data_IF_053561402376
#
_entry.id   IF_053561402376
#
_cell.length_a   1.000
_cell.length_b   1.000
_cell.length_c   1.000
_cell.angle_alpha   90.00
_cell.angle_beta   90.00
_cell.angle_gamma   90.00
#
_symmetry.space_group_name_H-M   'P 1'
#
loop_
_entity.id
_entity.type
_entity.pdbx_description
1 polymer ?
#
# COMPACT_ATOMS: atom_id res chain seq x y z
N UNK A 1 6.59 18.49 -0.44
CA UNK A 1 6.18 17.48 -0.14
C UNK A 1 5.60 16.51 -0.92
N UNK A 2 5.86 15.29 -1.01
CA UNK A 2 5.09 14.63 -1.85
C UNK A 2 3.85 14.44 -2.29
N UNK A 3 3.16 14.39 -3.36
CA UNK A 3 1.91 14.44 -3.53
C UNK A 3 1.44 12.98 -3.90
N UNK A 4 0.69 11.65 -3.28
CA UNK A 4 0.18 10.78 -3.90
C UNK A 4 -1.06 10.52 -4.09
N UNK A 5 -1.27 10.66 -5.70
CA UNK A 5 -2.18 10.61 -6.92
C UNK A 5 -2.83 8.70 -6.68
N UNK A 6 -4.16 8.72 -7.76
CA UNK A 6 -4.10 7.40 -8.35
C UNK A 6 -3.14 6.92 -9.13
N UNK A 7 -1.85 7.47 -9.40
CA UNK A 7 -1.35 7.09 -10.23
C UNK A 7 -0.75 5.07 -9.61
N UNK A 8 -0.83 4.73 -11.24
CA UNK A 8 0.17 2.99 -10.94
C UNK A 8 1.55 3.30 -11.11
N UNK A 9 2.24 4.36 -11.24
CA UNK A 9 3.55 4.68 -11.17
C UNK A 9 4.00 5.25 -10.28
N UNK A 10 5.57 4.91 -9.90
CA UNK A 10 6.02 6.05 -9.24
C UNK A 10 5.89 5.93 -7.70
N UNK A 11 5.20 4.48 -7.24
CA UNK A 11 5.11 4.56 -5.75
C UNK A 11 3.53 5.41 -5.88
N UNK A 12 3.43 5.82 -6.32
CA UNK A 12 1.68 6.77 -6.07
C UNK A 12 2.17 8.40 -7.12
N UNK A 13 3.31 8.56 -6.41
CA UNK A 13 4.00 9.89 -6.22
C UNK A 13 3.86 10.50 -7.79
N UNK A 14 2.91 11.06 -7.74
CA UNK A 14 2.58 12.20 -9.27
C UNK A 14 3.01 14.10 -8.91
N UNK A 15 3.93 14.13 -8.21
CA UNK A 15 3.94 15.60 -8.24
C UNK A 15 4.73 15.89 -6.61
N UNK A 16 4.78 17.45 -6.56
CA UNK A 16 5.39 17.62 -5.06
C UNK A 16 4.59 19.16 -5.22
N UNK A 17 3.95 19.13 -3.46
CA UNK A 17 3.25 20.43 -3.55
C UNK A 17 3.85 21.11 -1.97
N UNK A 18 3.93 22.71 -2.50
CA UNK A 18 4.38 23.37 -1.02
C UNK A 18 3.37 23.64 0.08
N UNK A 19 2.53 23.50 -0.12
CA UNK A 19 1.06 23.84 0.82
C UNK A 19 1.54 23.37 2.21
N UNK A 20 1.12 23.53 3.32
CA UNK A 20 1.68 23.45 4.69
C UNK A 20 0.29 23.86 5.31
N UNK A 21 -0.28 24.52 5.14
CA UNK A 21 -1.74 24.78 5.83
C UNK A 21 -2.72 24.30 5.13
N UNK A 22 -4.07 23.55 6.07
CA UNK A 22 -4.95 23.22 5.62
C UNK A 22 -5.14 21.56 4.71
N UNK A 23 -3.77 20.94 5.25
CA UNK A 23 -3.64 19.65 4.24
C UNK A 23 -3.29 18.47 5.38
N UNK A 24 -3.67 17.46 5.71
CA UNK A 24 -3.71 16.06 6.14
C UNK A 24 -2.21 15.54 5.22
N UNK A 25 -0.94 15.31 6.59
CA UNK A 25 -0.22 14.80 6.25
C UNK A 25 -0.22 13.48 6.52
N UNK A 26 0.39 12.25 5.74
CA UNK A 26 0.28 10.73 6.18
C UNK A 26 2.09 10.48 5.99
N UNK A 27 2.26 9.04 7.04
CA UNK A 27 3.15 8.64 6.66
C UNK A 27 3.14 6.91 7.15
N UNK A 28 4.11 5.86 6.84
CA UNK A 28 4.28 4.56 7.54
C UNK A 28 2.53 4.40 6.77
N UNK A 29 2.29 4.03 5.75
CA UNK A 29 0.97 3.22 5.62
C UNK A 29 0.65 3.02 3.91
N UNK A 30 -0.23 2.22 3.94
CA UNK A 30 -0.20 1.50 2.83
C UNK A 30 -1.78 2.66 1.90
N UNK A 31 -0.82 3.01 0.86
CA UNK A 31 -1.87 3.60 -0.16
C UNK A 31 -3.02 2.86 -1.27
N UNK A 32 -3.92 3.41 -1.33
CA UNK A 32 -4.66 2.68 -2.46
C UNK A 32 -5.44 3.63 -3.01
N UNK A 33 -5.92 3.57 -4.59
CA UNK A 33 -6.05 4.51 -5.84
C UNK A 33 -7.14 3.70 -5.69
N UNK A 34 -8.51 4.64 -5.18
CA UNK A 34 -9.78 4.80 -5.33
C UNK A 34 -10.49 4.82 -6.91
N UNK A 35 -10.07 5.21 -7.65
CA UNK A 35 -10.44 5.32 -9.43
C UNK A 35 -9.01 5.58 -10.48
N UNK A 36 -9.00 6.02 -11.57
CA UNK A 36 -8.06 6.12 -12.64
C UNK A 36 -7.49 4.69 -12.40
N UNK A 37 -5.77 4.03 -11.70
CA UNK A 37 -5.44 3.43 -11.77
C UNK A 37 -5.89 2.25 -10.33
N UNK A 38 -7.55 2.14 -10.34
CA UNK A 38 -8.02 1.64 -9.14
C UNK A 38 -7.62 0.25 -8.83
N UNK A 39 -7.40 0.78 -7.43
CA UNK A 39 -7.12 -0.73 -6.78
C UNK A 39 -5.76 -0.92 -6.46
N UNK A 40 -4.83 0.18 -7.16
CA UNK A 40 -3.03 0.23 -7.03
C UNK A 40 -2.94 0.44 -5.38
N UNK A 41 -1.80 -0.33 -4.51
CA UNK A 41 -1.61 -0.35 -3.56
C UNK A 41 0.03 -0.47 -3.44
N UNK A 42 0.28 0.75 -2.50
CA UNK A 42 1.56 1.16 -2.22
C UNK A 42 2.18 1.45 -0.77
N UNK A 43 2.95 1.21 -0.44
CA UNK A 43 3.59 1.06 1.10
C UNK A 43 4.08 2.79 0.84
N UNK A 44 4.01 3.45 1.54
CA UNK A 44 5.02 4.83 1.57
C UNK A 44 5.70 5.37 2.35
N UNK A 45 6.59 5.19 2.92
CA UNK A 45 7.98 5.03 3.81
C UNK A 45 8.26 6.62 4.17
N UNK A 46 7.40 7.47 3.63
CA UNK A 46 7.63 8.92 3.53
C UNK A 46 6.35 9.82 3.72
N UNK A 47 6.87 10.84 4.87
CA UNK A 47 5.37 12.08 4.69
C UNK A 47 5.04 12.43 3.06
N UNK A 48 3.74 12.39 2.99
CA UNK A 48 3.00 12.82 1.54
C UNK A 48 1.81 13.39 1.81
N UNK A 49 1.40 14.09 1.18
CA UNK A 49 -0.09 14.58 0.69
C UNK A 49 -1.06 13.31 -0.13
N UNK A 50 -1.96 13.01 0.58
CA UNK A 50 -2.80 12.25 -0.58
C UNK A 50 -3.75 12.95 -1.48
N UNK A 51 -4.00 13.03 -2.64
CA UNK A 51 -5.35 13.15 -3.54
C UNK A 51 -6.68 12.79 -2.77
N UNK A 52 -7.75 13.50 -3.53
CA UNK A 52 -9.01 12.77 -2.52
C UNK A 52 -9.14 11.10 -2.90
N UNK A 53 -8.74 10.97 -4.03
CA UNK A 53 -9.39 9.19 -4.66
C UNK A 53 -7.79 8.64 -4.12
N UNK A 54 -7.45 8.74 -3.58
CA UNK A 54 -6.53 7.89 -2.79
C UNK A 54 -7.00 7.53 -1.46
N UNK A 55 -7.17 6.41 -0.57
CA UNK A 55 -7.55 5.81 0.61
C UNK A 55 -6.15 5.50 1.04
N UNK A 56 -5.81 6.59 2.83
CA UNK A 56 -4.46 5.38 3.49
C UNK A 56 -4.98 4.66 4.45
N UNK A 57 -4.68 3.57 4.50
CA UNK A 57 -4.51 2.51 5.54
C UNK A 57 -3.08 2.34 6.79
N UNK A 58 -3.67 2.90 7.85
CA UNK A 58 -2.28 2.70 8.59
C UNK A 58 -2.91 1.53 9.68
N UNK A 59 -1.76 0.41 10.36
CA UNK A 59 -1.78 0.08 11.40
C UNK A 59 -0.46 -0.15 12.43
N UNK A 60 -0.43 0.23 13.26
CA UNK A 60 0.89 0.56 14.21
C UNK A 60 1.51 -0.80 14.81
N UNK A 61 0.89 -2.31 13.90
CA UNK A 61 1.53 -3.74 14.32
C UNK A 61 2.45 -4.03 13.72
N UNK A 62 1.80 -2.93 12.22
CA UNK A 62 3.09 -3.11 10.92
C UNK A 62 4.23 -2.57 10.40
N UNK A 63 4.83 -3.33 10.04
CA UNK A 63 6.27 -2.58 9.56
C UNK A 63 6.27 -2.55 8.24
N UNK A 64 7.32 -1.65 7.20
CA UNK A 64 7.70 -1.75 6.14
C UNK A 64 7.60 -3.17 5.45
N UNK A 65 8.36 -3.69 5.81
CA UNK A 65 8.01 -5.34 4.97
C UNK A 65 6.65 -5.99 5.18
N UNK A 66 6.28 -5.66 6.30
CA UNK A 66 4.38 -5.90 6.01
C UNK A 66 3.67 -5.46 5.48
N UNK A 67 3.77 -3.86 5.42
CA UNK A 67 2.98 -3.15 4.37
C UNK A 67 3.52 -3.23 2.60
N UNK A 68 4.47 -4.06 2.56
CA UNK A 68 4.86 -4.72 1.19
C UNK A 68 4.40 -5.67 0.68
N UNK A 69 4.20 -6.67 2.29
CA UNK A 69 3.26 -7.61 1.66
C UNK A 69 2.12 -7.72 1.56
N UNK A 70 1.26 -6.74 2.62
CA UNK A 70 0.17 -6.08 1.80
C UNK A 70 -0.20 -5.16 0.73
N UNK A 71 0.32 -4.62 -0.14
CA UNK A 71 0.45 -4.09 -0.93
C UNK A 71 0.14 -5.18 -1.90
N UNK A 72 0.84 -6.09 -1.80
CA UNK A 72 0.95 -7.07 -3.23
C UNK A 72 -0.44 -7.67 -2.95
N UNK A 73 -1.18 -8.36 -2.13
CA UNK A 73 -3.00 -8.63 -2.08
C UNK A 73 -3.79 -7.91 -1.78
N UNK A 74 -3.75 -5.96 -1.27
CA UNK A 74 -4.62 -5.84 -1.88
C UNK A 74 -4.65 -5.00 -3.37
N UNK A 75 -3.24 -4.97 -3.66
CA UNK A 75 -3.28 -4.62 -5.40
C UNK A 75 -4.27 -6.16 -5.83
N UNK A 76 -4.76 -7.11 -5.61
CA UNK A 76 -5.89 -7.96 -6.09
C UNK A 76 -6.59 -7.18 -6.44
N UNK A 77 -7.00 -6.09 -5.72
CA UNK A 77 -8.55 -5.23 -5.86
C UNK A 77 -8.55 -4.70 -7.27
N UNK A 78 -7.38 -4.58 -7.84
CA UNK A 78 -7.69 -4.39 -9.04
C UNK A 78 -8.44 -5.44 -9.91
N UNK A 79 -8.61 -6.65 -9.50
CA UNK A 79 -9.68 -7.64 -10.53
C UNK A 79 -10.66 -6.83 -10.00
N UNK A 80 -11.57 -6.51 -9.24
CA UNK A 80 -12.43 -6.15 -8.57
C UNK A 80 -13.66 -5.00 -9.10
N UNK A 81 -12.63 -4.07 -8.93
CA UNK A 81 -12.75 -2.98 -9.75
C UNK A 81 -12.36 -2.29 -10.69
N UNK A 82 -12.93 -0.91 -11.40
CA UNK A 82 -12.43 -0.49 -12.59
C UNK A 82 -13.09 1.11 -12.51
N UNK A 83 -13.09 1.64 -13.67
CA UNK A 83 -13.33 2.71 -13.56
C UNK A 83 -14.82 3.18 -13.50
N UNK A 84 -16.19 2.08 -13.72
CA UNK A 84 -17.21 2.35 -13.90
C UNK A 84 -17.83 1.89 -12.31
N UNK A 85 -16.19 1.35 -11.39
CA UNK A 85 -16.65 0.27 -10.42
C UNK A 85 -15.55 1.18 -9.41
N UNK A 86 -15.53 2.50 -9.17
CA UNK A 86 -14.68 2.73 -7.97
C UNK A 86 -14.52 2.39 -6.63
N UNK A 87 -13.43 2.33 -6.05
CA UNK A 87 -13.28 1.86 -4.73
C UNK A 87 -14.29 3.07 -3.81
N UNK A 88 -15.06 3.01 -3.08
CA UNK A 88 -14.79 4.23 -1.63
C UNK A 88 -14.98 3.76 -0.42
N UNK A 89 -15.08 4.63 0.47
CA UNK A 89 -15.29 4.25 2.03
C UNK A 89 -15.95 3.19 2.32
N UNK A 90 -17.28 2.83 1.44
CA UNK A 90 -17.74 1.71 2.32
C UNK A 90 -17.63 0.36 1.78
N UNK A 91 -17.10 0.05 0.16
CA UNK A 91 -16.94 -0.48 -0.33
C UNK A 91 -15.58 -1.09 0.08
N UNK A 92 -14.42 -0.53 0.61
CA UNK A 92 -13.25 -0.92 0.97
C UNK A 92 -13.06 -1.29 2.63
N UNK A 93 -14.17 -0.64 3.01
CA UNK A 93 -14.73 -1.59 4.72
C UNK A 93 -15.25 -2.71 4.52
N UNK A 94 -15.91 -3.05 3.36
CA UNK A 94 -16.63 -4.57 3.48
C UNK A 94 -15.31 -5.27 2.78
N UNK A 95 -14.41 -4.93 2.10
CA UNK A 95 -13.01 -5.53 1.51
C UNK A 95 -12.43 -6.67 3.18
N UNK A 96 -12.14 -8.23 2.15
CA UNK A 96 -11.63 -9.39 3.39
C UNK A 96 -10.13 -9.52 2.46
N UNK A 97 -8.77 -9.72 3.15
CA UNK A 97 -8.14 -10.30 1.96
C UNK A 97 -7.85 -11.72 2.98
N UNK A 98 -7.30 -12.38 2.55
CA UNK A 98 -6.26 -13.86 3.07
C UNK A 98 -5.06 -13.44 3.65
N UNK A 99 -4.51 -13.38 5.39
CA UNK A 99 -3.81 -13.71 5.71
C UNK A 99 -3.01 -14.60 6.59
N UNK A 100 -1.73 -15.05 6.33
CA UNK A 100 -1.24 -15.64 7.22
C UNK A 100 -1.60 -15.31 8.73
N UNK A 101 -1.97 -16.85 9.06
CA UNK A 101 -2.23 -16.47 11.09
C UNK A 101 -1.03 -17.33 12.04
N UNK A 102 -1.19 -16.60 12.72
CA UNK A 102 -0.17 -17.56 13.81
C UNK A 102 -0.39 -18.45 14.53
N UNK A 103 0.16 -18.97 15.62
CA UNK A 103 -0.60 -19.59 16.65
C UNK A 103 -1.68 -19.88 17.64
N UNK A 104 -1.71 -18.16 17.62
CA UNK A 104 -3.15 -17.78 18.69
C UNK A 104 -4.26 -16.84 17.53
N UNK A 105 -4.05 -17.47 15.89
CA UNK A 105 -5.26 -17.47 15.22
C UNK A 105 -5.02 -15.87 15.13
N UNK A 106 -4.05 -15.12 15.34
CA UNK A 106 -3.87 -13.33 14.67
C UNK A 106 -3.52 -13.31 13.43
N UNK A 107 -3.05 -13.00 12.68
CA UNK A 107 -2.59 -11.70 11.66
C UNK A 107 -0.76 -11.77 12.03
N UNK A 108 -0.35 -13.06 11.13
CA UNK A 108 1.30 -13.14 11.68
C UNK A 108 1.95 -12.30 10.32
N UNK A 109 2.15 -11.06 11.37
CA UNK A 109 2.99 -10.12 10.59
C UNK A 109 4.30 -10.26 10.70
N UNK A 110 4.78 -11.06 11.57
CA UNK A 110 6.35 -11.44 11.62
C UNK A 110 6.65 -12.15 10.56
N UNK A 111 5.83 -13.12 10.11
CA UNK A 111 6.00 -14.08 9.08
C UNK A 111 5.85 -13.49 7.32
N UNK A 112 5.06 -12.71 7.81
CA UNK A 112 4.53 -11.52 6.33
C UNK A 112 6.04 -10.56 6.00
N UNK A 113 6.84 -9.87 7.23
CA UNK A 113 8.50 -9.38 7.06
C UNK A 113 9.69 -10.31 6.52
N UNK A 114 9.10 -11.37 7.49
CA UNK A 114 10.34 -12.18 7.02
C UNK A 114 10.27 -12.82 5.61
N UNK A 115 9.55 -13.38 5.36
CA UNK A 115 9.16 -13.56 4.02
C UNK A 115 9.58 -12.07 3.06
N UNK A 116 9.16 -11.41 3.00
CA UNK A 116 9.31 -10.27 2.36
C UNK A 116 10.92 -10.05 2.17
N UNK A 117 11.91 -10.04 3.20
CA UNK A 117 13.33 -9.84 3.44
C UNK A 117 13.86 -10.77 2.74
N UNK A 118 13.21 -12.03 3.15
CA UNK A 118 13.80 -12.89 1.91
C UNK A 118 13.61 -13.35 0.60
N UNK A 119 12.60 -12.77 0.35
CA UNK A 119 12.14 -12.31 -1.54
C UNK A 119 13.31 -11.23 -1.79
N UNK A 120 13.64 -10.39 -1.00
CA UNK A 120 14.31 -9.27 -0.91
C UNK A 120 15.90 -9.63 -1.59
N UNK A 121 16.13 -10.43 -0.42
CA UNK A 121 17.71 -11.01 -0.41
C UNK A 121 17.97 -11.86 -1.57
N UNK A 122 17.04 -12.79 -1.77
CA UNK A 122 16.95 -13.62 -3.07
C UNK A 122 17.70 -12.73 -4.09
N UNK A 123 16.20 -11.90 -4.73
CA UNK A 123 16.72 -11.03 -5.72
C UNK A 123 18.25 -10.05 -5.87
N UNK A 124 18.26 -9.87 -4.77
CA UNK A 124 19.35 -9.18 -5.10
C UNK A 124 20.68 -10.53 -5.27
N UNK A 125 20.75 -11.82 -4.49
CA UNK A 125 22.13 -12.50 -4.74
C UNK A 125 21.55 -12.74 -6.23
N UNK A 126 20.65 -13.16 -6.70
CA UNK A 126 20.23 -13.58 -8.17
C UNK A 126 21.22 -12.22 -9.38
N UNK A 127 20.76 -10.92 -8.62
CA UNK A 127 21.29 -9.87 -9.88
C UNK A 127 22.72 -10.02 -9.61
N UNK A 128 23.66 -9.83 -8.26
CA UNK A 128 25.02 -10.72 -8.10
C UNK A 128 25.67 -11.38 -9.18
N UNK A 129 24.95 -12.43 -9.16
CA UNK A 129 25.07 -13.32 -9.91
C UNK A 129 25.01 -13.63 -11.58
N UNK A 130 24.70 -12.49 -12.25
CA UNK A 130 24.66 -11.89 -13.32
C UNK A 130 25.91 -11.05 -13.84
#
# INVERSE_FOLDING_TARGET
>A
MPYVSSTAQNNGVDGFVGNDEKVRVYQNCLTVANSGSVGTAFYQPFEFVASDHVTALGNSKLNEYSYQFLATLVSRLQEKYSFNREINDERIRREQILLPVSLDGDPDWQFMSDYMRAQEALQILNALKR
#
